data_IF_861490704864
#
_entry.id   IF_861490704864
#
_cell.length_a   1.000
_cell.length_b   1.000
_cell.length_c   1.000
_cell.angle_alpha   90.00
_cell.angle_beta   90.00
_cell.angle_gamma   90.00
#
_symmetry.space_group_name_H-M   'P 1'
#
loop_
_entity.id
_entity.type
_entity.pdbx_description
1 polymer ?
#
# COMPACT_ATOMS: atom_id res chain seq x y z
N UNK A 1 -22.09 14.05 1.55
CA UNK A 1 -22.49 12.82 1.03
C UNK A 1 -23.65 12.20 1.60
N UNK A 2 -25.23 12.00 0.44
CA UNK A 2 -26.30 11.43 1.17
C UNK A 2 -25.76 9.58 1.25
N UNK A 3 -26.87 9.28 1.94
CA UNK A 3 -26.92 7.35 1.96
C UNK A 3 -27.00 6.87 0.89
N UNK A 4 -27.64 7.26 0.06
CA UNK A 4 -27.52 6.49 -1.90
C UNK A 4 -26.63 6.65 -2.60
N UNK A 5 -26.30 7.92 -2.40
CA UNK A 5 -25.31 8.80 -3.34
C UNK A 5 -23.93 8.15 -3.07
N UNK A 6 -23.54 7.85 -1.82
CA UNK A 6 -22.71 7.15 -1.00
C UNK A 6 -22.65 5.65 -1.01
N UNK A 7 -23.67 4.82 -1.03
CA UNK A 7 -23.37 3.45 -1.81
C UNK A 7 -23.67 3.15 -2.71
N UNK A 8 -24.23 3.59 -3.80
CA UNK A 8 -24.01 3.72 -4.80
C UNK A 8 -22.26 3.77 -5.05
N UNK A 9 -21.81 4.93 -5.02
CA UNK A 9 -20.06 4.69 -5.18
C UNK A 9 -18.99 3.78 -4.29
N UNK A 10 -19.82 3.51 -3.61
CA UNK A 10 -19.50 1.73 -2.63
C UNK A 10 -19.49 0.70 -3.49
N UNK A 11 -20.59 0.13 -4.23
CA UNK A 11 -21.12 -0.26 -4.99
C UNK A 11 -20.24 -1.26 -6.73
N UNK A 12 -20.16 0.46 -6.73
CA UNK A 12 -19.61 0.84 -8.57
C UNK A 12 -18.18 0.00 -7.75
N UNK A 13 -17.26 0.87 -7.05
CA UNK A 13 -15.62 0.32 -6.66
C UNK A 13 -15.93 -1.75 -6.31
N UNK A 14 -16.68 -1.91 -5.32
CA UNK A 14 -16.68 -3.24 -5.35
C UNK A 14 -17.24 -4.44 -6.35
N UNK A 15 -18.03 -3.78 -7.57
CA UNK A 15 -18.19 -4.08 -8.52
C UNK A 15 -17.31 -4.42 -9.86
N UNK A 16 -16.56 -2.89 -9.70
CA UNK A 16 -15.12 -3.25 -10.77
C UNK A 16 -14.40 -3.68 -10.38
N UNK A 17 -14.03 -4.24 -9.05
CA UNK A 17 -13.49 -4.66 -8.48
C UNK A 17 -13.37 -6.16 -8.71
N UNK A 18 -14.13 -7.04 -8.84
CA UNK A 18 -15.39 -8.35 -9.19
C UNK A 18 -15.34 -8.62 -11.21
N UNK A 19 -15.80 -7.90 -11.54
CA UNK A 19 -16.34 -7.49 -13.00
C UNK A 19 -15.20 -7.32 -13.99
N UNK A 20 -13.96 -6.37 -12.86
CA UNK A 20 -13.13 -5.38 -14.10
C UNK A 20 -13.75 -4.74 -15.30
N UNK A 21 -14.88 -4.48 -15.17
CA UNK A 21 -15.57 -3.48 -15.74
C UNK A 21 -15.09 -2.19 -15.51
N UNK A 22 -14.59 -1.14 -16.13
CA UNK A 22 -12.92 -0.37 -15.74
C UNK A 22 -14.26 1.25 -15.37
N UNK A 23 -14.15 1.80 -13.90
CA UNK A 23 -15.36 3.13 -13.80
C UNK A 23 -14.63 4.45 -14.79
N UNK A 24 -15.53 4.92 -15.27
CA UNK A 24 -15.02 5.74 -16.02
C UNK A 24 -15.18 7.10 -14.62
N UNK A 25 -15.94 7.38 -13.56
CA UNK A 25 -15.62 8.32 -12.74
C UNK A 25 -16.72 7.41 -11.70
N UNK A 26 -16.43 7.72 -10.47
CA UNK A 26 -17.43 7.44 -9.02
C UNK A 26 -18.80 8.16 -9.75
N UNK A 27 -20.13 7.16 -9.59
CA UNK A 27 -21.47 7.66 -9.46
C UNK A 27 -21.76 9.11 -8.48
N UNK A 28 -21.00 9.05 -7.35
CA UNK A 28 -20.62 10.53 -6.80
C UNK A 28 -19.53 10.19 -6.31
N UNK A 29 -18.12 11.68 -6.64
CA UNK A 29 -16.87 12.12 -6.04
C UNK A 29 -16.94 12.59 -5.01
N UNK A 30 -16.12 12.19 -4.11
CA UNK A 30 -16.06 12.49 -2.76
C UNK A 30 -15.31 13.93 -2.88
N UNK A 31 -16.05 14.82 -1.93
CA UNK A 31 -15.50 16.23 -2.12
C UNK A 31 -14.77 16.36 -0.73
N UNK A 32 -14.38 15.86 -0.36
CA UNK A 32 -13.70 15.89 1.19
C UNK A 32 -12.68 14.56 1.51
N UNK A 33 -11.56 14.51 2.15
CA UNK A 33 -10.95 13.43 2.92
C UNK A 33 -12.02 12.47 3.52
N UNK A 34 -12.91 13.10 4.39
CA UNK A 34 -13.72 12.31 5.08
C UNK A 34 -14.55 11.72 4.42
N UNK A 35 -15.12 12.06 3.06
CA UNK A 35 -15.65 11.39 2.12
C UNK A 35 -15.16 10.14 1.19
N UNK A 36 -13.97 10.40 1.17
CA UNK A 36 -12.91 9.45 0.73
C UNK A 36 -12.52 8.16 1.36
N UNK A 37 -12.30 8.46 2.58
CA UNK A 37 -12.45 7.20 3.42
C UNK A 37 -13.53 6.95 4.17
N UNK A 38 -14.48 7.38 4.13
CA UNK A 38 -15.79 6.91 4.36
C UNK A 38 -16.16 5.64 3.18
N UNK A 39 -16.20 6.50 2.40
CA UNK A 39 -16.16 4.92 1.47
C UNK A 39 -15.09 3.86 1.25
N UNK A 40 -13.91 4.43 1.12
CA UNK A 40 -12.81 3.44 1.43
C UNK A 40 -12.92 2.27 2.82
N UNK A 41 -13.69 2.94 3.58
CA UNK A 41 -13.67 1.65 4.61
C UNK A 41 -15.24 1.17 4.67
N UNK A 42 -15.89 1.86 3.80
CA UNK A 42 -17.46 0.88 3.68
C UNK A 42 -17.16 -0.28 2.66
N UNK A 43 -16.25 0.06 2.06
CA UNK A 43 -15.43 -0.65 0.56
C UNK A 43 -14.78 -2.11 1.62
N UNK A 44 -13.75 -1.81 2.29
CA UNK A 44 -13.21 -2.76 2.71
C UNK A 44 -13.77 -3.53 4.08
N UNK A 45 -14.54 -2.85 4.75
CA UNK A 45 -15.95 -3.53 5.14
C UNK A 45 -16.33 -4.42 4.44
N UNK A 46 -16.93 -4.73 3.59
CA UNK A 46 -17.36 -5.60 2.28
C UNK A 46 -16.65 -6.61 1.62
N UNK A 47 -15.55 -6.17 1.65
CA UNK A 47 -14.77 -7.28 1.29
C UNK A 47 -13.97 -7.97 2.13
N UNK A 48 -13.90 -8.12 3.33
CA UNK A 48 -14.07 -8.60 4.38
C UNK A 48 -12.59 -8.33 5.79
N UNK A 49 -11.99 -8.68 6.44
CA UNK A 49 -10.81 -8.47 6.91
C UNK A 49 -10.03 -8.22 6.56
N UNK A 50 -9.48 -6.61 7.10
CA UNK A 50 -7.91 -5.84 6.61
C UNK A 50 -7.39 -7.16 7.51
N UNK A 51 -5.60 -7.09 6.60
CA UNK A 51 -4.66 -8.22 6.78
C UNK A 51 -3.40 -7.42 6.85
N UNK A 52 -3.44 -6.03 5.85
CA UNK A 52 -2.23 -5.31 5.43
C UNK A 52 -2.73 -4.27 5.18
N UNK A 53 -2.01 -2.97 5.24
CA UNK A 53 -2.04 -1.60 4.87
C UNK A 53 -0.96 -1.17 4.01
N UNK A 54 -1.29 -0.39 2.91
CA UNK A 54 -0.43 0.64 2.60
C UNK A 54 -0.57 2.09 3.44
N UNK A 55 0.78 2.58 3.58
CA UNK A 55 0.63 4.31 4.13
C UNK A 55 1.59 5.14 3.52
N UNK A 56 1.80 5.91 3.40
CA UNK A 56 2.77 7.11 2.77
C UNK A 56 2.04 8.52 3.19
N UNK A 57 2.95 9.29 2.93
CA UNK A 57 2.76 10.84 2.58
C UNK A 57 3.52 11.57 1.57
N UNK A 58 2.97 12.85 1.14
CA UNK A 58 3.60 13.31 -0.19
C UNK A 58 4.86 14.21 0.55
N UNK A 59 5.95 14.52 1.39
CA UNK A 59 6.58 14.82 2.16
C UNK A 59 6.79 14.86 3.58
N UNK A 60 7.98 14.56 4.25
CA UNK A 60 8.11 14.69 5.43
C UNK A 60 7.16 14.86 6.42
N UNK A 61 6.75 16.12 6.38
CA UNK A 61 5.92 17.02 7.11
C UNK A 61 4.45 17.06 6.82
N UNK A 62 3.98 16.51 5.44
CA UNK A 62 2.56 16.03 5.16
C UNK A 62 2.37 15.23 5.82
N UNK A 63 0.59 15.15 6.46
CA UNK A 63 -0.18 14.62 6.86
C UNK A 63 -0.11 13.31 5.86
N UNK A 64 0.20 11.80 6.25
CA UNK A 64 0.10 10.26 6.04
C UNK A 64 -1.49 10.18 5.49
N UNK A 65 -1.68 9.49 4.53
CA UNK A 65 -2.70 8.76 3.95
C UNK A 65 -2.62 7.13 3.84
N UNK A 66 -3.62 6.35 3.74
CA UNK A 66 -3.50 4.89 4.14
C UNK A 66 -4.73 4.35 2.93
N UNK A 67 -4.47 3.24 3.08
CA UNK A 67 -5.38 2.20 2.28
C UNK A 67 -4.93 0.71 3.15
N UNK A 68 -6.71 -0.04 3.37
CA UNK A 68 -6.48 -0.80 3.90
C UNK A 68 -6.20 -1.89 2.67
N UNK A 69 -5.44 -3.55 2.65
CA UNK A 69 -5.83 -3.89 1.82
C UNK A 69 -6.07 -5.73 2.52
N UNK A 70 -6.19 -6.91 1.76
CA UNK A 70 -7.44 -7.70 1.98
C UNK A 70 -6.41 -8.90 1.93
N UNK A 71 -7.04 -10.07 1.95
CA UNK A 71 -6.06 -11.13 1.66
C UNK A 71 -5.66 -11.75 -0.11
N UNK A 72 -6.58 -11.41 -0.42
CA UNK A 72 -6.58 -11.75 -2.04
C UNK A 72 -5.91 -11.13 -2.81
N UNK A 73 -5.42 -9.94 -2.29
CA UNK A 73 -4.26 -9.31 -2.82
C UNK A 73 -3.09 -9.06 -2.19
N UNK A 74 -2.64 -9.86 -0.85
CA UNK A 74 -1.21 -9.93 -0.04
C UNK A 74 -0.77 -10.82 -0.55
N UNK A 75 0.27 -11.05 -1.10
CA UNK A 75 1.36 -12.58 -1.01
C UNK A 75 2.51 -12.76 -0.22
N UNK A 76 3.28 -13.57 -0.19
CA UNK A 76 3.96 -13.85 0.81
C UNK A 76 4.91 -15.26 -0.59
N UNK A 77 6.58 -14.36 -0.29
CA UNK A 77 7.79 -15.44 -1.08
C UNK A 77 7.36 -14.93 -2.83
N UNK A 78 6.30 -14.74 -2.89
CA UNK A 78 5.87 -15.08 -4.46
C UNK A 78 6.85 -14.20 -5.50
N UNK A 79 7.02 -14.95 -6.47
CA UNK A 79 7.75 -14.19 -7.77
C UNK A 79 7.05 -14.39 -9.08
N UNK A 80 5.79 -15.09 -9.11
CA UNK A 80 5.61 -14.88 -10.49
C UNK A 80 3.91 -14.25 -10.14
N UNK A 81 3.08 -13.00 -10.76
CA UNK A 81 1.84 -13.10 -10.61
C UNK A 81 1.40 -12.58 -11.88
N UNK A 82 -0.04 -13.11 -12.27
CA UNK A 82 -0.85 -13.23 -13.50
C UNK A 82 -0.91 -12.13 -14.08
N UNK A 83 -0.19 -11.40 -15.19
CA UNK A 83 -0.78 -10.39 -15.65
C UNK A 83 -2.25 -9.64 -15.57
N UNK A 84 -3.23 -10.56 -16.25
CA UNK A 84 -4.55 -10.86 -16.71
C UNK A 84 -5.26 -10.12 -15.23
N UNK A 85 -4.61 -10.19 -14.02
CA UNK A 85 -5.29 -9.50 -12.84
C UNK A 85 -5.21 -8.24 -12.66
N UNK A 86 -4.34 -7.25 -13.67
CA UNK A 86 -4.17 -5.93 -13.56
C UNK A 86 -4.37 -5.00 -14.74
N UNK A 87 -5.37 -4.21 -14.97
CA UNK A 87 -5.81 -3.26 -16.29
C UNK A 87 -4.31 -2.59 -15.87
N UNK A 88 -4.08 -1.95 -15.46
CA UNK A 88 -2.17 -1.24 -15.41
C UNK A 88 -1.13 -2.20 -14.20
N UNK A 89 0.18 -1.88 -14.45
CA UNK A 89 1.03 -2.75 -13.72
C UNK A 89 1.71 -1.59 -13.00
N UNK A 90 1.95 -0.99 -12.56
CA UNK A 90 2.61 0.16 -11.55
C UNK A 90 3.46 -0.41 -10.78
N UNK A 91 5.06 -0.45 -11.13
CA UNK A 91 6.07 -1.71 -9.63
C UNK A 91 6.35 -0.48 -8.88
N UNK A 92 6.43 -0.85 -7.53
CA UNK A 92 6.73 -0.19 -6.59
C UNK A 92 7.76 -0.89 -5.71
N UNK A 93 8.83 -0.17 -5.40
CA UNK A 93 10.11 -0.98 -4.35
C UNK A 93 9.69 -0.48 -3.03
N UNK A 94 9.16 -1.00 -1.83
CA UNK A 94 8.98 -0.71 -0.61
C UNK A 94 9.49 -1.59 0.71
N UNK A 95 9.32 -1.11 1.54
CA UNK A 95 9.72 -1.02 2.82
C UNK A 95 8.71 -1.72 3.82
N UNK A 96 7.91 -3.33 3.75
CA UNK A 96 7.06 -3.47 4.72
C UNK A 96 7.94 -4.26 6.26
N UNK A 97 6.64 -3.95 7.13
CA UNK A 97 6.67 -3.89 8.16
C UNK A 97 5.49 -5.18 8.80
N UNK A 98 5.83 -6.08 9.28
CA UNK A 98 4.52 -7.20 9.69
C UNK A 98 4.51 -7.22 11.32
N UNK A 99 3.36 -7.35 12.02
CA UNK A 99 3.15 -6.87 13.41
C UNK A 99 3.21 -7.94 14.20
N UNK A 100 3.90 -8.49 15.52
CA UNK A 100 3.43 -9.57 15.92
C UNK A 100 2.51 -9.37 17.20
N UNK A 101 2.14 -7.51 17.19
CA UNK A 101 1.08 -7.48 18.62
C UNK A 101 -0.25 -6.23 17.75
N UNK A 102 -1.33 -6.76 18.62
CA UNK A 102 -2.79 -5.94 18.87
C UNK A 102 -2.00 -4.25 18.69
N UNK A 103 -2.48 -3.42 18.20
CA UNK A 103 -2.37 -1.92 18.55
C UNK A 103 -3.87 -1.85 18.20
N UNK A 104 -4.97 -1.94 19.00
CA UNK A 104 -5.92 -1.22 19.47
C UNK A 104 -6.34 0.16 19.30
N UNK A 105 -7.23 0.49 18.94
CA UNK A 105 -7.61 2.29 19.35
C UNK A 105 -7.54 2.29 21.21
N UNK A 106 -6.75 3.03 21.53
CA UNK A 106 -6.75 4.38 22.73
C UNK A 106 -7.01 5.78 22.97
N UNK A 107 -7.16 5.68 24.21
CA UNK A 107 -6.94 7.38 24.35
C UNK A 107 -5.67 7.84 24.44
N UNK A 108 -4.68 7.28 25.31
CA UNK A 108 -3.02 7.59 25.68
C UNK A 108 -2.43 6.99 24.32
N UNK A 109 -1.88 7.79 22.83
CA UNK A 109 -1.28 7.61 21.44
C UNK A 109 -0.09 6.30 22.19
N UNK A 110 -0.11 5.76 21.22
CA UNK A 110 1.08 4.89 20.92
C UNK A 110 2.76 5.89 20.79
N UNK A 111 3.59 5.58 21.91
CA UNK A 111 5.21 5.98 21.38
C UNK A 111 5.88 5.31 20.27
N UNK A 112 6.43 5.82 19.32
CA UNK A 112 7.22 5.52 18.94
C UNK A 112 8.02 4.23 19.00
N UNK A 113 8.33 4.25 19.92
CA UNK A 113 8.89 2.33 20.74
C UNK A 113 8.05 1.61 21.38
N UNK A 114 6.59 1.98 21.80
CA UNK A 114 5.30 0.77 21.81
C UNK A 114 5.27 0.19 20.06
N UNK A 115 5.33 1.04 19.31
CA UNK A 115 5.17 0.98 17.89
C UNK A 115 6.02 -0.10 17.28
N UNK A 116 7.14 0.25 17.00
CA UNK A 116 8.45 -0.47 17.18
C UNK A 116 8.68 -2.02 18.05
N UNK A 117 8.34 -2.36 19.19
CA UNK A 117 8.27 -3.19 20.19
C UNK A 117 6.73 -4.46 19.54
N UNK A 118 5.97 -3.63 18.59
CA UNK A 118 4.93 -4.57 18.20
C UNK A 118 5.18 -5.28 16.89
N UNK A 119 6.44 -4.34 15.97
CA UNK A 119 7.08 -5.29 14.61
C UNK A 119 7.67 -6.53 15.00
N UNK A 120 7.24 -7.45 14.27
CA UNK A 120 7.67 -8.54 14.44
C UNK A 120 9.02 -8.98 13.44
N UNK A 121 8.84 -8.21 12.37
CA UNK A 121 9.98 -8.62 11.33
C UNK A 121 9.61 -7.09 10.06
N UNK A 122 10.68 -7.24 9.48
CA UNK A 122 10.83 -5.91 8.39
C UNK A 122 11.25 -6.66 6.85
N UNK A 123 10.80 -6.86 5.56
CA UNK A 123 10.76 -7.13 4.59
C UNK A 123 10.62 -6.06 3.34
N UNK A 124 11.49 -6.64 2.53
CA UNK A 124 11.38 -6.22 1.34
C UNK A 124 9.94 -6.07 0.51
N UNK A 125 8.98 -5.51 -0.16
CA UNK A 125 8.11 -5.46 -0.99
C UNK A 125 7.99 -4.72 -2.32
N UNK A 126 7.14 -5.73 -3.01
CA UNK A 126 6.70 -4.85 -4.27
C UNK A 126 5.32 -4.72 -3.69
N UNK A 127 4.60 -3.62 -4.26
CA UNK A 127 3.34 -2.82 -4.37
C UNK A 127 3.29 -2.90 -6.05
N UNK A 128 2.17 -3.68 -6.76
CA UNK A 128 1.39 -3.86 -8.05
C UNK A 128 0.67 -2.32 -7.78
N UNK A 129 0.64 -1.56 -8.53
CA UNK A 129 -0.11 -0.11 -8.33
C UNK A 129 -1.26 -0.25 -9.49
N UNK A 130 -2.36 -0.54 -9.37
CA UNK A 130 -3.26 -0.83 -10.02
C UNK A 130 -4.69 0.19 -9.61
N UNK A 131 -5.73 0.45 -10.67
CA UNK A 131 -6.90 0.89 -10.48
C UNK A 131 -7.84 0.62 -10.88
N UNK A 132 -9.47 0.97 -10.48
CA UNK A 132 -11.50 0.52 -11.03
C UNK A 132 -11.17 1.51 -11.80
N UNK A 133 -10.84 2.42 -12.09
CA UNK A 133 -10.77 3.69 -13.13
C UNK A 133 -10.14 3.24 -14.68
N UNK A 134 -11.03 3.52 -15.98
CA UNK A 134 -10.71 3.65 -17.03
C UNK A 134 -9.55 4.37 -17.71
N UNK A 135 -9.11 4.68 -17.09
CA UNK A 135 -7.30 5.12 -17.12
C UNK A 135 -6.83 5.38 -15.97
N UNK A 136 -5.44 5.15 -15.59
CA UNK A 136 -4.50 5.33 -14.77
C UNK A 136 -4.30 6.92 -14.71
N UNK A 137 -4.31 7.27 -13.98
CA UNK A 137 -4.38 9.09 -13.08
C UNK A 137 -5.67 9.79 -13.64
N UNK A 138 -6.35 9.42 -14.06
CA UNK A 138 -7.57 9.91 -14.60
C UNK A 138 -8.81 10.58 -13.72
N UNK A 139 -8.50 10.62 -12.24
CA UNK A 139 -9.58 10.72 -11.67
C UNK A 139 -8.93 11.75 -10.42
N UNK A 140 -9.71 13.04 -9.87
CA UNK A 140 -9.48 13.39 -8.93
C UNK A 140 -8.96 12.68 -7.53
N UNK A 141 -8.16 13.40 -6.80
CA UNK A 141 -7.14 12.97 -5.70
C UNK A 141 -8.36 12.20 -4.47
N UNK A 142 -9.65 12.44 -4.41
CA UNK A 142 -10.08 12.24 -3.24
C UNK A 142 -11.12 10.57 -3.99
N UNK A 143 -10.75 10.77 -5.11
CA UNK A 143 -11.67 9.42 -6.32
C UNK A 143 -10.43 8.24 -5.65
N UNK A 144 -9.44 8.90 -6.15
CA UNK A 144 -7.59 7.72 -6.35
C UNK A 144 -8.08 7.71 -4.19
N UNK A 145 -8.47 7.82 -3.58
CA UNK A 145 -8.24 7.49 -2.11
C UNK A 145 -9.51 6.59 -1.38
N UNK A 146 -10.67 6.85 -2.18
CA UNK A 146 -11.71 6.35 -2.48
C UNK A 146 -11.32 4.60 -2.64
N UNK A 147 -10.65 4.72 -4.02
CA UNK A 147 -10.13 3.26 -4.63
C UNK A 147 -8.85 3.12 -3.75
N UNK A 148 -8.65 2.47 -2.61
CA UNK A 148 -7.47 2.47 -1.83
C UNK A 148 -6.37 2.89 -2.32
N UNK A 149 -6.21 4.20 -3.11
CA UNK A 149 -4.83 4.78 -3.80
C UNK A 149 -4.16 3.72 -4.71
N UNK A 150 -5.07 3.41 -5.67
CA UNK A 150 -4.62 2.28 -6.61
C UNK A 150 -3.78 1.09 -6.15
N UNK A 151 -4.63 0.36 -5.29
CA UNK A 151 -4.04 -0.60 -4.65
C UNK A 151 -3.98 -2.41 -5.57
N UNK A 152 -3.04 -2.01 -6.10
CA UNK A 152 -3.64 -3.83 -6.75
C UNK A 152 -2.99 -5.11 -5.88
N UNK A 153 -1.86 -5.22 -5.60
CA UNK A 153 -1.46 -6.11 -5.10
C UNK A 153 -0.18 -5.74 -3.95
N UNK A 154 0.09 -6.46 -3.01
CA UNK A 154 1.47 -6.64 -1.89
C UNK A 154 1.96 -7.49 -2.09
N UNK A 155 3.13 -8.18 -2.47
CA UNK A 155 3.49 -8.80 -2.40
C UNK A 155 5.32 -8.76 -1.29
N UNK A 156 5.16 -9.75 -0.33
CA UNK A 156 5.81 -9.32 0.45
C UNK A 156 7.45 -10.65 0.59
N UNK A 157 8.31 -10.24 0.31
CA UNK A 157 9.61 -11.07 0.79
C UNK A 157 10.09 -11.46 2.05
N UNK A 158 10.59 -12.21 1.84
CA UNK A 158 12.09 -12.80 3.09
C UNK A 158 12.09 -11.25 3.91
N UNK A 159 11.84 -12.25 5.33
CA UNK A 159 12.48 -11.08 6.41
C UNK A 159 13.45 -11.31 6.46
N UNK A 160 14.15 -9.86 7.26
CA UNK A 160 15.22 -9.46 7.50
C UNK A 160 15.81 -9.72 8.49
N UNK A 161 16.86 -10.78 9.06
CA UNK A 161 17.01 -11.23 10.04
C UNK A 161 17.44 -10.33 11.08
N UNK A 162 18.29 -9.15 11.05
CA UNK A 162 18.44 -7.76 11.75
C UNK A 162 17.95 -6.72 11.35
N UNK A 163 16.79 -6.33 11.34
CA UNK A 163 16.14 -5.42 10.83
C UNK A 163 16.42 -3.88 11.65
N UNK A 164 16.17 -4.19 13.04
CA UNK A 164 16.68 -3.25 14.04
C UNK A 164 17.52 -2.22 13.55
N UNK A 165 18.66 -2.90 13.16
CA UNK A 165 20.37 -1.93 12.44
C UNK A 165 19.64 -1.36 11.14
N UNK A 166 18.66 -1.66 10.27
CA UNK A 166 18.15 -0.77 9.17
C UNK A 166 18.17 0.84 9.68
N UNK A 167 18.07 1.15 8.67
CA UNK A 167 18.65 2.66 8.20
C UNK A 167 17.80 3.02 7.53
N UNK A 168 16.43 2.80 7.20
CA UNK A 168 15.81 3.42 6.13
C UNK A 168 16.21 4.92 4.91
N UNK A 169 16.40 5.27 6.30
CA UNK A 169 16.92 6.87 5.02
C UNK A 169 18.21 6.41 4.86
N UNK A 170 18.82 5.82 4.71
CA UNK A 170 20.21 5.55 4.13
C UNK A 170 20.23 4.41 3.35
N UNK A 171 18.94 3.59 3.26
CA UNK A 171 18.64 2.66 2.14
C UNK A 171 18.95 2.62 1.11
N UNK A 172 19.60 2.43 0.09
CA UNK A 172 19.84 2.46 -1.45
C UNK A 172 18.71 1.63 -2.22
N UNK A 173 17.81 1.43 -2.82
CA UNK A 173 16.76 0.75 -3.58
C UNK A 173 17.17 1.19 -5.02
N UNK A 174 17.64 0.42 -5.89
CA UNK A 174 17.12 0.32 -7.51
C UNK A 174 16.37 -0.79 -7.84
N UNK A 175 15.58 0.07 -8.82
CA UNK A 175 14.52 -1.24 -9.45
C UNK A 175 15.19 -0.90 -10.83
N UNK A 176 15.13 -2.37 -11.30
CA UNK A 176 15.87 -2.83 -12.23
C UNK A 176 14.42 -3.61 -13.34
N UNK A 177 14.00 -3.50 -14.16
CA UNK A 177 13.18 -3.90 -15.23
C UNK A 177 13.92 -4.55 -16.14
N UNK A 178 13.95 -5.60 -16.62
CA UNK A 178 14.09 -6.79 -17.58
C UNK A 178 15.82 -6.23 -18.24
N UNK A 179 16.29 -5.97 -17.03
CA UNK A 179 17.61 -6.16 -17.12
C UNK A 179 17.65 -4.75 -17.32
N UNK A 180 16.81 -3.23 -17.26
CA UNK A 180 17.25 -2.01 -17.84
C UNK A 180 16.82 -1.49 -16.32
N UNK A 181 17.81 -1.08 -15.38
CA UNK A 181 17.62 -0.09 -14.48
C UNK A 181 16.69 1.15 -14.30
N UNK A 182 15.55 0.96 -14.15
CA UNK A 182 14.52 2.20 -13.97
C UNK A 182 14.55 3.27 -13.07
N UNK A 183 15.20 3.03 -11.93
CA UNK A 183 15.10 4.09 -10.57
C UNK A 183 16.46 3.04 -9.79
N UNK A 184 17.25 4.01 -9.33
CA UNK A 184 18.04 4.37 -8.56
C UNK A 184 18.61 5.29 -7.18
N UNK A 185 17.98 4.94 -5.89
CA UNK A 185 17.49 6.34 -5.25
C UNK A 185 18.70 5.80 -4.01
N UNK A 186 18.62 6.84 -3.57
CA UNK A 186 18.92 6.61 -1.65
C UNK A 186 17.84 7.07 -0.93
N UNK A 187 17.46 6.92 0.42
CA UNK A 187 16.59 7.64 0.95
C UNK A 187 15.25 8.12 -0.02
N UNK A 188 15.02 7.31 -1.31
CA UNK A 188 13.82 7.85 -2.16
C UNK A 188 12.31 7.94 -1.47
N UNK A 189 11.78 7.17 -0.12
CA UNK A 189 10.52 7.20 0.02
C UNK A 189 10.20 9.10 0.20
N UNK A 190 9.38 9.49 -0.45
CA UNK A 190 8.83 10.71 -0.45
C UNK A 190 8.24 11.22 1.52
N UNK A 191 7.77 10.52 2.20
CA UNK A 191 7.48 10.35 3.64
C UNK A 191 8.53 10.33 4.51
N UNK A 192 9.70 10.53 4.07
CA UNK A 192 10.97 10.53 4.77
C UNK A 192 11.13 8.81 5.62
N UNK A 193 10.90 9.24 6.93
CA UNK A 193 11.31 8.25 8.08
C UNK A 193 10.06 7.66 8.30
N UNK A 194 10.11 5.90 7.89
CA UNK A 194 8.78 5.15 7.56
C UNK A 194 8.56 4.89 9.15
N UNK A 195 9.31 4.78 10.34
CA UNK A 195 8.70 4.80 11.58
C UNK A 195 7.73 5.73 12.08
N UNK A 196 7.69 6.95 11.25
CA UNK A 196 6.67 8.03 11.92
C UNK A 196 5.27 7.46 10.77
N UNK A 197 4.95 6.81 9.84
CA UNK A 197 3.89 6.57 9.01
C UNK A 197 3.49 5.10 10.26
N UNK A 198 3.99 4.33 10.35
CA UNK A 198 3.54 3.32 11.65
C UNK A 198 3.15 3.76 12.81
N UNK A 199 3.58 5.30 13.66
CA UNK A 199 2.99 5.47 14.44
C UNK A 199 1.72 6.23 14.23
N UNK A 200 1.67 7.04 12.85
CA UNK A 200 0.86 7.70 12.50
C UNK A 200 -0.57 6.35 12.37
N UNK A 201 -0.36 5.27 11.97
CA UNK A 201 -0.96 4.15 11.65
C UNK A 201 -1.69 3.35 12.99
N UNK A 202 -0.97 3.17 13.58
CA UNK A 202 -1.37 2.88 14.92
C UNK A 202 -2.48 3.85 15.92
N UNK A 203 -2.08 5.17 16.05
CA UNK A 203 -2.63 6.79 16.03
C UNK A 203 -3.97 6.88 15.65
N UNK A 204 -3.97 6.90 14.34
CA UNK A 204 -4.70 7.44 13.63
C UNK A 204 -5.05 6.69 12.03
N UNK A 205 -4.49 6.32 11.71
CA UNK A 205 -4.66 5.75 10.40
C UNK A 205 -5.75 4.40 10.07
N UNK A 206 -5.04 3.44 11.08
CA UNK A 206 -5.88 2.05 11.27
C UNK A 206 -7.30 2.02 12.08
N UNK A 207 -7.91 3.03 12.68
CA UNK A 207 -8.05 3.28 13.62
C UNK A 207 -10.00 3.60 13.69
N UNK A 208 -10.27 3.66 12.69
CA UNK A 208 -11.81 3.79 11.72
C UNK A 208 -11.89 1.98 11.81
N UNK A 209 -11.25 1.18 10.90
CA UNK A 209 -11.31 -0.25 11.07
C UNK A 209 -10.43 -1.16 12.27
N UNK A 210 -10.69 -0.46 13.19
CA UNK A 210 -10.20 -1.64 14.99
C UNK A 210 -8.87 -1.56 15.13
N UNK A 211 -8.32 -0.57 14.26
CA UNK A 211 -6.34 -0.56 14.88
C UNK A 211 -5.75 -1.92 13.96
N UNK A 212 -4.57 -1.85 14.49
CA UNK A 212 -3.43 -2.85 13.38
C UNK A 212 -3.21 -4.22 14.32
N UNK A 213 -3.58 -5.31 13.54
CA UNK A 213 -3.51 -6.43 14.42
C UNK A 213 -2.22 -7.57 14.18
N UNK A 214 -1.80 -7.97 15.41
CA UNK A 214 -0.79 -9.46 14.77
C UNK A 214 -1.21 -10.05 13.80
N UNK A 215 -0.07 -9.91 12.75
CA UNK A 215 -0.10 -10.72 11.80
C UNK A 215 -0.15 -9.30 10.25
N UNK A 216 -0.90 -8.41 10.76
CA UNK A 216 -0.95 -7.43 10.22
C UNK A 216 0.55 -6.84 9.08
N UNK A 217 0.29 -6.39 7.89
CA UNK A 217 1.80 -5.99 7.12
C UNK A 217 1.64 -4.58 7.10
N UNK A 218 2.69 -3.57 7.17
CA UNK A 218 2.34 -1.74 6.46
C UNK A 218 3.22 -1.89 6.07
N UNK A 219 3.25 -1.77 4.50
CA UNK A 219 4.22 -1.51 3.44
C UNK A 219 4.03 0.53 3.77
N UNK A 220 5.21 0.85 3.27
CA UNK A 220 5.38 2.01 3.89
C UNK A 220 5.40 3.25 2.68
N UNK A 221 5.45 3.08 1.43
CA UNK A 221 5.85 3.67 0.31
C UNK A 221 6.58 3.54 -0.27
N UNK A 222 6.60 3.90 -1.38
CA UNK A 222 7.92 3.64 -2.79
C UNK A 222 9.10 4.68 -2.07
N UNK A 223 10.01 3.75 -2.38
CA UNK A 223 11.39 4.21 -2.63
C UNK A 223 12.26 4.75 -3.45
N UNK A 224 11.44 4.39 -5.02
CA UNK A 224 11.72 4.25 -6.58
C UNK A 224 10.76 4.83 -7.35
N UNK A 225 9.19 5.27 -6.48
CA UNK A 225 7.94 6.01 -7.51
C UNK A 225 7.32 5.02 -8.12
N UNK A 226 6.35 5.26 -9.28
CA UNK A 226 5.57 4.24 -9.41
C UNK A 226 6.41 3.87 -10.87
N UNK A 227 6.97 2.96 -11.35
CA UNK A 227 7.54 2.68 -12.67
C UNK A 227 6.29 1.59 -13.12
N UNK A 228 5.95 2.12 -14.49
CA UNK A 228 4.52 1.50 -15.33
C UNK A 228 5.62 0.18 -15.98
N UNK A 229 4.87 -0.76 -16.16
CA UNK A 229 5.66 -2.01 -16.78
C UNK A 229 5.10 -2.91 -17.52
N UNK A 230 5.39 -2.84 -18.58
CA UNK A 230 4.40 -4.18 -19.77
C UNK A 230 3.87 -5.65 -18.95
N UNK A 231 2.92 -6.89 -19.32
CA UNK A 231 2.87 -7.55 -18.78
C UNK A 231 3.75 -8.73 -19.53
N UNK A 232 4.09 -9.47 -18.85
CA UNK A 232 5.87 -10.28 -18.92
C UNK A 232 6.96 -9.57 -18.46
N UNK A 233 7.01 -8.51 -17.59
CA UNK A 233 7.97 -8.16 -17.61
C UNK A 233 9.01 -8.37 -15.63
N UNK A 234 9.80 -8.76 -15.93
CA UNK A 234 10.48 -9.22 -14.41
C UNK A 234 11.27 -7.77 -14.01
N UNK A 235 10.68 -7.90 -12.72
CA UNK A 235 10.88 -6.68 -11.92
C UNK A 235 11.95 -7.01 -11.27
N UNK A 236 13.46 -6.63 -10.70
CA UNK A 236 14.49 -6.80 -9.47
C UNK A 236 14.61 -5.57 -8.46
N UNK A 237 14.10 -5.49 -7.29
CA UNK A 237 14.43 -4.32 -6.39
C UNK A 237 15.94 -4.89 -5.76
N UNK A 238 16.50 -3.99 -5.97
CA UNK A 238 18.03 -4.22 -5.09
C UNK A 238 18.56 -3.43 -4.06
N UNK A 239 17.86 -3.61 -3.04
CA UNK A 239 18.12 -2.98 -1.46
C UNK A 239 19.60 -2.99 -1.51
N UNK A 240 20.41 -1.66 -0.81
CA UNK A 240 21.66 -2.01 0.06
C UNK A 240 21.82 -2.90 1.16
N UNK A 241 20.99 -2.98 1.76
CA UNK A 241 21.32 -3.92 2.88
C UNK A 241 20.21 -4.95 3.34
N UNK A 242 19.05 -5.08 2.31
CA UNK A 242 18.37 -6.02 2.58
C UNK A 242 18.13 -7.04 1.43
N UNK A 243 19.07 -6.60 0.48
CA UNK A 243 19.21 -7.99 -0.27
C UNK A 243 18.56 -7.67 -1.85
N UNK A 244 18.03 -8.13 -2.41
CA UNK A 244 17.26 -8.67 -3.77
C UNK A 244 16.36 -9.28 -3.90
N UNK A 245 15.14 -8.55 -4.20
CA UNK A 245 13.63 -9.61 -4.28
C UNK A 245 13.43 -9.51 -5.80
N UNK A 246 12.73 -10.48 -6.39
CA UNK A 246 12.31 -10.32 -7.53
C UNK A 246 10.93 -10.71 -7.97
N UNK A 247 10.12 -10.40 -8.95
CA UNK A 247 8.86 -10.52 -9.34
C UNK A 247 8.63 -10.21 -10.76
N UNK A 248 8.18 -11.22 -11.35
CA UNK A 248 7.59 -11.84 -12.96
C UNK A 248 5.71 -11.45 -12.92
N UNK A 249 5.33 -10.66 -13.48
CA UNK A 249 4.16 -10.31 -13.93
C UNK A 249 3.48 -10.59 -15.05
N UNK A 250 2.73 -11.84 -15.63
CA UNK A 250 2.90 -12.57 -16.61
C UNK A 250 1.51 -12.88 -16.88
#
# INVERSE_FOLDING_TARGET
MNNAAFNDSVDALIQARKSRDWLSALPTRPTSEADAYAIQDAVARRLGPVVAWKVGARTPESEPFRAPIHADTLFFDTTVLPAADYQVIGMEAEIAYKFAKDLPPRAEPYSREEVLDAVESVHPAFEIVDTRFAGFGSQEWFSHMADQFNHGALVVGPAIADWRSLEPLKERVALVVDGETKADTVAGNSAGEPVRLLVWMANTGAVSLGGLKAGDVVTTGSHVGTVMVPAGSTSVAVYGTMGTYELTVK
#
